data_IF_562401516925
#
_entry.id   IF_562401516925
#
_cell.length_a   1.000
_cell.length_b   1.000
_cell.length_c   1.000
_cell.angle_alpha   90.00
_cell.angle_beta   90.00
_cell.angle_gamma   90.00
#
_symmetry.space_group_name_H-M   'P 1'
#
loop_
_entity.id
_entity.type
_entity.pdbx_description
1 polymer ?
#
# COMPACT_ATOMS: atom_id res chain seq x y z
N UNK A 1 38.02 -6.93 -38.59
CA UNK A 1 38.30 -5.67 -38.54
C UNK A 1 37.13 -4.32 -38.85
N UNK A 2 36.61 -4.46 -39.69
CA UNK A 2 35.55 -4.16 -40.30
C UNK A 2 34.02 -4.01 -39.00
N UNK A 3 34.00 -5.00 -38.24
CA UNK A 3 33.13 -5.48 -37.71
C UNK A 3 33.11 -4.70 -36.16
N UNK A 4 33.59 -3.79 -35.90
CA UNK A 4 33.47 -3.41 -34.56
C UNK A 4 32.85 -2.18 -34.53
N UNK A 5 33.06 -1.17 -35.94
CA UNK A 5 31.88 0.32 -35.86
C UNK A 5 30.67 -0.54 -35.62
N UNK A 6 30.21 -1.49 -36.52
CA UNK A 6 28.99 -1.74 -36.76
C UNK A 6 28.42 -2.53 -35.08
N UNK A 7 29.05 -2.82 -34.56
CA UNK A 7 29.05 -3.63 -33.42
C UNK A 7 28.86 -2.64 -32.35
N UNK A 8 29.26 -1.60 -32.16
CA UNK A 8 29.22 -0.56 -31.87
C UNK A 8 27.82 0.31 -31.86
N UNK A 9 27.66 0.54 -32.79
CA UNK A 9 26.21 1.11 -33.46
C UNK A 9 25.17 0.37 -32.94
N UNK A 10 25.26 -1.13 -33.15
CA UNK A 10 24.50 -1.63 -32.52
C UNK A 10 24.14 -1.81 -31.13
N UNK A 11 25.28 -1.58 -30.21
CA UNK A 11 25.35 -1.46 -28.71
C UNK A 11 25.00 -0.31 -28.31
N UNK A 12 25.10 0.96 -29.19
CA UNK A 12 24.25 2.24 -29.13
C UNK A 12 22.89 2.31 -28.82
N UNK A 13 22.80 0.99 -30.39
CA UNK A 13 20.85 1.31 -30.61
C UNK A 13 20.15 0.60 -29.35
N UNK A 14 20.97 -1.09 -28.66
CA UNK A 14 20.31 -1.50 -27.84
C UNK A 14 20.37 -0.76 -26.13
N UNK A 15 20.99 0.21 -26.02
CA UNK A 15 21.13 0.75 -24.82
C UNK A 15 20.00 2.03 -24.87
N UNK A 16 20.23 2.59 -26.10
CA UNK A 16 19.09 4.13 -26.29
C UNK A 16 17.64 3.13 -26.08
N UNK A 17 17.18 2.25 -26.75
CA UNK A 17 16.31 1.54 -26.65
C UNK A 17 15.38 0.84 -25.29
N UNK A 18 16.99 0.48 -24.55
CA UNK A 18 16.95 -0.25 -22.75
C UNK A 18 16.80 0.92 -22.12
N UNK A 19 16.93 2.14 -22.50
CA UNK A 19 16.70 3.54 -21.44
C UNK A 19 15.39 4.02 -21.63
N UNK A 20 14.95 4.39 -23.18
CA UNK A 20 13.17 4.64 -23.13
C UNK A 20 12.57 3.50 -22.71
N UNK A 21 12.79 1.82 -22.71
CA UNK A 21 12.11 1.29 -21.83
C UNK A 21 11.98 1.50 -20.50
N UNK A 22 12.60 1.66 -20.34
CA UNK A 22 13.31 1.95 -18.46
C UNK A 22 12.36 3.56 -18.10
N UNK A 23 12.45 4.34 -18.97
CA UNK A 23 11.78 5.57 -18.88
C UNK A 23 10.21 5.35 -18.70
N UNK A 24 9.46 4.34 -19.79
CA UNK A 24 8.44 4.22 -20.20
C UNK A 24 7.83 3.23 -18.83
N UNK A 25 8.51 2.62 -18.31
CA UNK A 25 8.22 1.66 -16.94
C UNK A 25 8.28 2.64 -15.99
N UNK A 26 9.19 3.69 -15.55
CA UNK A 26 9.55 4.55 -14.60
C UNK A 26 8.04 4.94 -14.64
N UNK A 27 7.58 5.76 -15.77
CA UNK A 27 6.25 6.62 -16.11
C UNK A 27 5.00 5.89 -15.63
N UNK A 28 5.25 4.39 -15.77
CA UNK A 28 4.15 4.46 -15.80
C UNK A 28 3.96 3.68 -14.21
N UNK A 29 4.84 3.60 -13.63
CA UNK A 29 5.10 3.25 -12.16
C UNK A 29 4.85 4.55 -11.63
N UNK A 30 5.33 5.69 -11.97
CA UNK A 30 4.82 6.89 -11.27
C UNK A 30 3.38 7.46 -11.83
N UNK A 31 2.63 7.18 -12.41
CA UNK A 31 1.13 7.30 -12.67
C UNK A 31 0.18 6.30 -12.11
N UNK A 32 0.95 5.23 -11.70
CA UNK A 32 0.11 4.13 -10.87
C UNK A 32 0.40 4.48 -9.06
N UNK A 33 1.31 4.90 -8.90
CA UNK A 33 1.58 5.62 -7.66
C UNK A 33 0.49 6.86 -7.17
N UNK A 34 0.49 8.11 -8.24
CA UNK A 34 -0.10 8.35 -8.12
C UNK A 34 -2.09 8.29 -7.99
N UNK A 35 -2.11 7.27 -9.02
CA UNK A 35 -3.59 6.91 -9.28
C UNK A 35 -4.01 6.24 -7.23
N UNK A 36 -3.25 5.38 -6.91
CA UNK A 36 -3.06 4.71 -5.60
C UNK A 36 -3.34 6.05 -4.42
N UNK A 37 -2.56 6.76 -4.73
CA UNK A 37 -2.75 7.89 -3.94
C UNK A 37 -4.13 8.67 -3.68
N UNK A 38 -4.43 8.86 -4.67
CA UNK A 38 -5.90 9.47 -5.33
C UNK A 38 -7.04 8.46 -5.07
N UNK A 39 -6.60 7.38 -4.88
CA UNK A 39 -7.58 6.41 -4.01
C UNK A 39 -7.34 6.57 -2.09
N UNK A 40 -6.37 6.21 -2.48
CA UNK A 40 -6.23 6.46 -0.26
C UNK A 40 -7.10 7.81 -0.02
N UNK A 41 -6.81 8.68 -0.62
CA UNK A 41 -7.05 10.39 -0.32
C UNK A 41 -8.71 10.09 -0.52
N UNK A 42 -8.98 9.59 -1.71
CA UNK A 42 -10.49 9.54 -1.30
C UNK A 42 -11.57 9.17 -0.61
N UNK A 43 -10.56 7.71 0.03
CA UNK A 43 -11.13 6.60 0.72
C UNK A 43 -10.90 7.40 2.49
N UNK A 44 -10.22 8.13 2.52
CA UNK A 44 -9.80 8.54 3.87
C UNK A 44 -11.04 10.52 3.74
N UNK A 45 -11.22 10.79 2.93
CA UNK A 45 -12.33 11.56 2.61
C UNK A 45 -13.76 10.99 2.88
N UNK A 46 -13.98 10.13 2.67
CA UNK A 46 -15.40 9.70 3.11
C UNK A 46 -14.94 8.97 4.88
N UNK A 47 -14.02 8.16 5.03
CA UNK A 47 -13.96 7.93 6.05
C UNK A 47 -14.12 8.56 7.20
N UNK A 48 -13.57 9.97 7.24
CA UNK A 48 -13.85 11.11 7.64
C UNK A 48 -15.01 11.67 7.77
N UNK A 49 -15.57 11.99 6.73
CA UNK A 49 -17.18 12.31 6.70
C UNK A 49 -18.43 11.22 6.99
N UNK A 50 -18.03 10.03 6.83
CA UNK A 50 -19.15 9.34 8.22
C UNK A 50 -18.10 8.73 9.37
N UNK A 51 -18.93 9.33 10.60
CA UNK A 51 -18.47 8.61 11.29
C UNK A 51 -19.07 7.02 12.07
N UNK A 52 -18.71 6.40 12.24
CA UNK A 52 -18.50 4.83 12.77
C UNK A 52 -19.49 5.05 13.39
N UNK A 53 -21.24 4.39 12.75
CA UNK A 53 -22.22 3.86 13.86
C UNK A 53 -21.66 2.69 15.02
N UNK A 54 -20.60 1.88 15.06
CA UNK A 54 -20.51 0.84 14.78
C UNK A 54 -19.16 0.32 15.56
N UNK A 55 -18.87 -0.73 16.71
CA UNK A 55 -17.75 -1.35 16.30
C UNK A 55 -16.83 -1.63 15.62
N UNK A 56 -17.44 -2.59 14.63
CA UNK A 56 -16.89 -2.96 13.40
C UNK A 56 -16.24 -1.69 12.51
N UNK A 57 -17.26 -0.71 12.16
CA UNK A 57 -16.48 0.35 11.35
C UNK A 57 -15.58 0.78 12.18
N UNK A 58 -15.50 0.91 13.55
CA UNK A 58 -14.63 2.20 14.21
C UNK A 58 -12.99 0.87 13.53
N UNK A 59 -13.57 -0.17 14.52
CA UNK A 59 -11.78 -1.18 14.17
C UNK A 59 -11.67 -0.87 12.71
N UNK A 60 -12.04 -1.19 11.44
CA UNK A 60 -12.15 -1.08 10.12
C UNK A 60 -11.43 0.13 9.75
N UNK A 61 -11.71 1.60 10.42
CA UNK A 61 -10.76 2.35 10.37
C UNK A 61 -9.67 2.72 11.08
N UNK A 62 -9.48 2.04 12.29
CA UNK A 62 -8.37 1.94 12.80
C UNK A 62 -7.30 1.21 11.92
N UNK A 63 -7.87 -0.09 11.82
CA UNK A 63 -6.93 -1.21 10.91
C UNK A 63 -6.16 -0.52 9.66
N UNK A 64 -7.51 0.23 8.90
CA UNK A 64 -7.15 1.53 7.86
C UNK A 64 -5.57 2.35 8.24
N UNK A 65 -5.80 2.48 9.42
CA UNK A 65 -4.84 3.76 9.51
C UNK A 65 -3.49 2.80 9.96
N UNK A 66 -3.30 1.69 10.98
CA UNK A 66 -2.38 1.04 11.37
C UNK A 66 -1.68 0.54 9.77
N UNK A 67 -2.49 0.14 8.96
CA UNK A 67 -2.14 -0.34 8.32
C UNK A 67 -1.01 0.44 7.09
N UNK A 68 -1.20 1.46 7.12
CA UNK A 68 -0.58 2.37 6.60
C UNK A 68 0.82 2.70 7.30
N UNK A 69 0.61 2.89 8.88
CA UNK A 69 1.52 2.83 9.83
C UNK A 69 2.88 1.97 9.40
N UNK A 70 2.12 1.05 9.45
CA UNK A 70 2.98 0.09 9.35
C UNK A 70 4.05 0.23 8.26
N UNK A 71 3.75 1.07 7.00
CA UNK A 71 4.48 0.67 6.12
C UNK A 71 5.32 2.22 6.22
N UNK A 72 5.35 2.79 7.12
CA UNK A 72 6.08 3.64 7.43
C UNK A 72 7.43 3.56 7.97
N UNK A 73 8.59 4.75 8.05
CA UNK A 73 9.87 4.24 8.35
C UNK A 73 9.80 3.80 9.82
N UNK A 74 9.42 5.19 10.33
CA UNK A 74 9.12 4.30 12.06
C UNK A 74 8.41 3.56 12.55
N UNK A 75 7.27 2.64 11.98
CA UNK A 75 7.05 1.64 11.97
C UNK A 75 7.77 0.21 11.80
N UNK A 76 8.98 0.37 11.44
CA UNK A 76 10.23 -0.63 11.31
C UNK A 76 11.01 -1.16 12.11
N UNK A 77 10.94 -0.64 13.20
CA UNK A 77 11.31 -1.55 14.36
C UNK A 77 10.27 -2.70 14.88
N UNK A 78 11.28 -3.67 14.88
CA UNK A 78 10.71 -5.10 14.71
C UNK A 78 9.92 -5.36 15.74
N UNK A 79 9.99 -4.36 17.19
CA UNK A 79 8.73 -4.53 18.47
C UNK A 79 7.68 -4.05 17.86
N UNK A 80 7.68 -2.82 17.34
CA UNK A 80 6.53 -2.07 16.71
C UNK A 80 5.55 -3.14 15.28
N UNK A 81 6.19 -3.26 14.88
CA UNK A 81 5.97 -4.22 13.69
C UNK A 81 5.14 -5.42 13.91
N UNK A 82 5.70 -6.08 15.84
CA UNK A 82 4.89 -7.39 15.84
C UNK A 82 3.74 -6.56 16.56
N UNK A 83 3.73 -5.62 17.49
CA UNK A 83 2.67 -5.28 17.65
C UNK A 83 1.42 -4.83 17.09
N UNK A 84 1.84 -3.95 16.02
CA UNK A 84 1.01 -3.44 15.01
C UNK A 84 0.02 -5.01 14.52
N UNK A 85 0.82 -5.94 14.02
CA UNK A 85 0.85 -7.39 13.47
C UNK A 85 -0.33 -8.15 14.55
N UNK A 86 -0.27 -7.98 15.84
CA UNK A 86 -0.71 -8.35 17.25
C UNK A 86 -2.41 -7.29 17.37
N UNK A 87 -1.97 -6.20 17.19
CA UNK A 87 -3.29 -5.32 17.19
C UNK A 87 -4.32 -5.51 15.83
N UNK A 88 -3.71 -5.43 14.94
CA UNK A 88 -4.48 -5.78 13.63
C UNK A 88 -5.29 -7.27 13.74
N UNK A 89 -4.66 -8.32 14.14
CA UNK A 89 -4.94 -9.55 13.98
C UNK A 89 -5.96 -9.73 15.52
N UNK A 90 -5.98 -8.68 16.32
CA UNK A 90 -7.01 -8.77 17.67
C UNK A 90 -8.19 -8.07 16.84
N UNK A 91 -7.92 -6.31 16.48
CA UNK A 91 -9.23 -6.10 15.82
C UNK A 91 -10.28 -7.17 15.16
N UNK A 92 -9.36 -8.19 13.92
CA UNK A 92 -9.78 -8.83 13.28
C UNK A 92 -10.75 -9.70 13.71
N UNK A 93 -9.83 -10.73 14.86
CA UNK A 93 -10.66 -11.53 15.91
C UNK A 93 -11.61 -10.74 16.73
N UNK A 94 -11.54 -9.68 17.57
CA UNK A 94 -12.59 -9.38 18.27
C UNK A 94 -13.78 -8.62 17.50
N UNK A 95 -13.40 -8.66 15.95
CA UNK A 95 -14.40 -8.17 14.97
C UNK A 95 -15.72 -9.01 14.41
N UNK A 96 -15.28 -10.41 14.22
CA UNK A 96 -15.33 -11.47 14.04
C UNK A 96 -16.13 -11.98 15.36
N UNK A 97 -16.00 -11.82 16.73
CA UNK A 97 -16.64 -12.58 17.50
C UNK A 97 -17.29 -11.10 17.67
N UNK A 98 -17.37 -10.14 17.51
CA UNK A 98 -18.14 -9.04 17.87
C UNK A 98 -19.99 -9.60 17.47
N UNK A 99 -19.69 -9.55 16.11
CA UNK A 99 -20.37 -9.98 14.80
C UNK A 99 -21.39 -11.14 15.67
N UNK A 100 -20.97 -11.66 16.33
CA UNK A 100 -21.81 -13.14 16.56
C UNK A 100 -21.96 -13.49 18.06
N UNK A 101 -21.64 -12.10 18.87
CA UNK A 101 -22.00 -11.68 20.04
C UNK A 101 -23.23 -11.53 20.78
N UNK A 102 -23.99 -12.64 21.29
CA UNK A 102 -25.30 -11.91 21.88
C UNK A 102 -25.85 -10.50 22.71
N UNK A 103 -26.58 -10.10 22.24
CA UNK A 103 -26.68 -8.65 22.46
C UNK A 103 -27.46 -8.31 23.88
N UNK A 104 -27.30 -9.99 24.29
CA UNK A 104 -28.32 -9.97 25.99
C UNK A 104 -27.12 -10.26 26.83
N UNK A 105 -25.83 -9.76 26.40
CA UNK A 105 -24.58 -10.36 27.01
C UNK A 105 -24.06 -9.20 27.95
N UNK A 106 -25.26 -8.07 27.19
CA UNK A 106 -25.05 -6.37 28.23
C UNK A 106 -25.22 -6.68 29.96
#
# INVERSE_FOLDING_TARGET
>A
MTDKPINLDRHRGMEAQKATELRRILAEVEADARALRGRQQALEEQLVAAPAVSWPEAAGKARYLLGLFATTAEAQDPRRQTLIANVLDDFARLTAAGICAPPDEL
#
